data_IF_966470019076
#
_entry.id   IF_966470019076
#
_cell.length_a   1.000
_cell.length_b   1.000
_cell.length_c   1.000
_cell.angle_alpha   90.00
_cell.angle_beta   90.00
_cell.angle_gamma   90.00
#
_symmetry.space_group_name_H-M   'P 1'
#
loop_
_entity.id
_entity.type
_entity.pdbx_description
1 polymer ?
#
# COMPACT_ATOMS: atom_id res chain seq x y z
N UNK A 1 -6.64 -2.69 -29.62
CA UNK A 1 -6.27 -2.87 -28.56
C UNK A 1 -6.45 -1.90 -27.49
N UNK A 2 -7.73 -1.97 -26.74
CA UNK A 2 -8.42 -0.70 -25.70
C UNK A 2 -8.73 -1.42 -24.93
N UNK A 3 -8.74 -0.77 -23.51
CA UNK A 3 -9.51 -1.49 -22.24
C UNK A 3 -9.93 -0.95 -21.63
N UNK A 4 -10.89 -0.38 -20.99
CA UNK A 4 -11.53 0.32 -20.03
C UNK A 4 -11.33 0.14 -18.84
N UNK A 5 -10.75 0.85 -18.13
CA UNK A 5 -10.61 0.90 -16.70
C UNK A 5 -11.71 1.74 -16.14
N UNK A 6 -12.83 1.21 -15.27
CA UNK A 6 -13.43 2.14 -14.25
C UNK A 6 -13.07 1.84 -12.68
N UNK A 7 -13.85 2.85 -11.86
CA UNK A 7 -13.74 2.97 -10.80
C UNK A 7 -12.28 2.99 -10.15
N UNK A 8 -11.74 3.99 -10.90
CA UNK A 8 -10.27 3.45 -11.06
C UNK A 8 -9.45 4.61 -9.60
N UNK A 9 -8.20 4.76 -8.89
CA UNK A 9 -7.62 5.19 -8.57
C UNK A 9 -5.85 4.78 -8.84
N UNK A 10 -5.21 5.76 -7.94
CA UNK A 10 -3.63 5.85 -8.42
C UNK A 10 -3.06 5.71 -7.06
N UNK A 11 -2.59 4.87 -6.70
CA UNK A 11 -1.70 4.51 -5.35
C UNK A 11 -0.23 3.70 -5.60
N UNK A 12 0.86 4.60 -4.83
CA UNK A 12 2.54 4.03 -4.99
C UNK A 12 2.35 4.11 -6.86
N UNK A 13 2.54 4.76 -7.57
CA UNK A 13 2.62 4.74 -8.90
C UNK A 13 2.19 3.56 -9.28
N UNK A 14 0.97 2.52 -8.86
CA UNK A 14 0.15 1.94 -9.43
C UNK A 14 -1.64 2.30 -9.94
N UNK A 15 -2.07 2.12 -10.55
CA UNK A 15 -3.37 2.30 -10.92
C UNK A 15 -4.03 0.51 -10.24
N UNK A 16 -4.82 1.13 -9.91
CA UNK A 16 -6.11 0.00 -9.31
C UNK A 16 -7.35 0.64 -9.69
N UNK A 17 -8.17 -0.44 -10.46
CA UNK A 17 -9.39 -0.52 -10.50
C UNK A 17 -10.04 -1.53 -11.13
N UNK A 18 -10.88 -1.83 -12.26
CA UNK A 18 -11.77 -2.86 -12.09
C UNK A 18 -11.96 -2.53 -14.22
N UNK A 19 -10.78 -4.39 -14.48
CA UNK A 19 -11.09 -3.97 -15.87
C UNK A 19 -13.01 -3.88 -16.20
N UNK A 20 -13.23 -3.22 -17.20
CA UNK A 20 -14.76 -3.19 -18.03
C UNK A 20 -15.15 -4.14 -19.26
N UNK A 21 -15.44 -3.14 -20.30
CA UNK A 21 -15.15 -3.90 -21.16
C UNK A 21 -14.02 -3.59 -22.03
N UNK A 22 -13.39 -4.58 -23.07
CA UNK A 22 -12.20 -4.30 -23.39
C UNK A 22 -12.31 -5.51 -24.90
N UNK A 23 -11.54 -5.23 -25.72
CA UNK A 23 -11.32 -5.70 -26.85
C UNK A 23 -9.96 -7.19 -27.06
N UNK A 24 -9.33 -7.26 -26.06
CA UNK A 24 -8.24 -8.09 -25.94
C UNK A 24 -8.58 -9.51 -25.24
N UNK A 25 -10.24 -9.76 -24.79
CA UNK A 25 -10.53 -11.30 -24.21
C UNK A 25 -10.01 -11.04 -22.37
N UNK A 26 -9.24 -9.84 -21.58
CA UNK A 26 -9.19 -10.15 -20.60
C UNK A 26 -10.63 -9.95 -19.55
N UNK A 27 -10.23 -10.70 -18.92
CA UNK A 27 -11.29 -11.34 -17.63
C UNK A 27 -11.38 -9.78 -16.92
N UNK A 28 -13.20 -9.49 -17.15
CA UNK A 28 -13.73 -8.67 -15.98
C UNK A 28 -13.62 -8.82 -14.75
N UNK A 29 -12.70 -7.74 -13.77
CA UNK A 29 -12.32 -8.08 -12.51
C UNK A 29 -11.72 -6.88 -12.25
N UNK A 30 -10.99 -6.85 -10.95
CA UNK A 30 -9.99 -6.24 -10.21
C UNK A 30 -8.52 -6.03 -11.17
N UNK A 31 -8.52 -5.11 -11.24
CA UNK A 31 -6.81 -4.54 -12.98
C UNK A 31 -5.79 -4.19 -11.19
N UNK A 32 -4.43 -4.59 -11.81
CA UNK A 32 -3.61 -3.66 -11.08
C UNK A 32 -2.28 -3.49 -12.15
N UNK A 33 -2.09 -2.29 -12.34
CA UNK A 33 -0.67 -1.57 -13.20
C UNK A 33 0.62 -2.10 -12.66
N UNK A 34 1.36 -3.24 -13.46
CA UNK A 34 2.84 -3.27 -12.60
C UNK A 34 3.82 -1.47 -12.67
N UNK A 35 3.63 -0.91 -13.79
CA UNK A 35 4.27 0.41 -13.79
C UNK A 35 2.98 1.12 -15.26
N UNK A 36 2.70 2.35 -15.04
CA UNK A 36 2.58 3.32 -15.62
C UNK A 36 3.53 4.23 -16.52
N UNK A 37 3.32 4.84 -17.58
CA UNK A 37 3.43 5.85 -18.31
C UNK A 37 2.29 6.69 -18.66
N UNK A 38 2.36 7.96 -17.67
CA UNK A 38 1.03 9.02 -18.04
C UNK A 38 1.42 9.37 -19.51
N UNK A 39 0.56 9.32 -20.51
CA UNK A 39 0.72 10.07 -22.05
C UNK A 39 -0.03 10.54 -21.83
N UNK A 40 -1.49 10.57 -21.42
CA UNK A 40 -2.59 11.84 -21.41
C UNK A 40 -2.95 11.53 -19.87
N UNK A 41 -3.87 12.82 -19.56
CA UNK A 41 -4.49 12.71 -18.48
C UNK A 41 -5.69 11.79 -18.36
N UNK A 42 -6.29 11.12 -19.47
CA UNK A 42 -7.22 9.94 -19.58
C UNK A 42 -6.87 8.84 -19.87
N UNK A 43 -5.31 8.33 -20.14
CA UNK A 43 -4.68 7.55 -20.55
C UNK A 43 -3.45 7.05 -20.16
N UNK A 44 -3.24 5.76 -20.06
CA UNK A 44 -1.93 5.37 -19.77
C UNK A 44 -1.50 4.20 -20.51
N UNK A 45 0.12 3.84 -20.91
CA UNK A 45 0.39 2.66 -21.32
C UNK A 45 0.97 2.19 -20.24
N UNK A 46 0.64 0.60 -19.79
CA UNK A 46 1.68 -0.03 -19.27
C UNK A 46 2.48 -1.25 -19.82
N UNK A 47 3.56 -1.65 -19.45
CA UNK A 47 4.54 -2.26 -20.27
C UNK A 47 4.46 -2.98 -21.69
N UNK A 48 3.38 -3.92 -21.89
CA UNK A 48 2.91 -4.71 -22.85
C UNK A 48 2.27 -3.59 -24.23
N UNK A 49 2.62 -2.49 -24.24
CA UNK A 49 1.83 -1.91 -25.32
C UNK A 49 0.69 -1.69 -25.05
N UNK A 50 0.17 -2.34 -23.98
CA UNK A 50 -1.37 -1.75 -24.08
C UNK A 50 -2.10 -0.41 -22.99
N UNK A 51 -3.03 0.09 -24.24
CA UNK A 51 -3.70 1.28 -24.12
C UNK A 51 -4.75 1.45 -23.11
N UNK A 52 -5.06 1.69 -21.98
CA UNK A 52 -5.82 1.49 -21.19
C UNK A 52 -6.50 3.37 -21.31
N UNK A 53 -7.64 3.08 -20.89
CA UNK A 53 -8.48 4.44 -20.98
C UNK A 53 -9.51 4.52 -20.05
N UNK A 54 -9.20 5.74 -19.25
CA UNK A 54 -9.50 5.73 -17.94
C UNK A 54 -11.03 6.25 -17.91
N UNK A 55 -12.41 5.30 -17.57
CA UNK A 55 -13.68 5.84 -16.77
C UNK A 55 -13.62 6.71 -15.96
N UNK A 56 -14.53 6.39 -14.99
CA UNK A 56 -15.22 7.21 -13.95
C UNK A 56 -13.39 7.04 -12.49
N UNK A 57 -13.41 8.16 -12.21
CA UNK A 57 -12.33 8.17 -11.19
C UNK A 57 -13.27 7.48 -9.92
N UNK A 58 -12.40 6.47 -9.53
CA UNK A 58 -13.06 6.24 -7.61
C UNK A 58 -12.48 7.60 -6.41
N UNK A 59 -12.64 7.61 -5.68
CA UNK A 59 -11.90 7.95 -3.92
C UNK A 59 -10.30 6.53 -3.92
N UNK A 60 -10.10 6.88 -3.44
CA UNK A 60 -8.61 6.00 -2.90
C UNK A 60 -9.24 5.32 -1.61
N UNK A 61 -9.68 4.10 -1.40
CA UNK A 61 -10.06 3.33 -0.01
C UNK A 61 -9.25 3.74 0.88
N UNK A 62 -9.38 3.75 1.78
CA UNK A 62 -8.82 4.17 3.60
C UNK A 62 -7.53 3.12 3.74
N UNK A 63 -8.00 2.10 3.29
CA UNK A 63 -6.51 0.90 3.60
C UNK A 63 -5.57 1.12 2.47
N UNK A 64 -6.15 1.50 1.06
CA UNK A 64 -4.74 1.70 0.44
C UNK A 64 -4.05 2.88 1.20
N UNK A 65 -5.12 3.73 1.77
CA UNK A 65 -4.02 5.53 1.92
C UNK A 65 -3.33 5.20 3.26
N UNK A 66 -3.76 4.43 3.91
CA UNK A 66 -2.77 3.65 5.40
C UNK A 66 -1.87 2.86 4.90
N UNK A 67 -1.97 2.25 3.95
CA UNK A 67 -0.70 1.76 3.86
C UNK A 67 0.38 2.38 3.21
N UNK A 68 -0.14 3.09 2.30
CA UNK A 68 1.02 4.35 1.79
C UNK A 68 1.65 5.15 2.84
N UNK A 69 0.72 5.34 3.79
CA UNK A 69 1.44 6.73 4.81
C UNK A 69 2.55 5.37 5.97
N UNK A 70 1.69 4.21 6.03
CA UNK A 70 3.05 3.48 6.78
C UNK A 70 3.73 2.72 5.71
N UNK A 71 4.31 3.05 4.33
CA UNK A 71 5.05 2.68 3.56
C UNK A 71 6.34 3.68 3.71
N UNK A 72 6.03 5.23 3.88
CA UNK A 72 6.40 5.82 4.21
C UNK A 72 7.69 5.72 5.36
N UNK A 73 7.07 5.58 6.31
CA UNK A 73 8.00 4.87 7.42
C UNK A 73 9.05 3.61 7.51
N UNK A 74 8.70 2.94 5.85
CA UNK A 74 9.62 1.77 6.09
C UNK A 74 10.60 2.25 5.78
N UNK A 75 11.21 3.36 5.25
CA UNK A 75 12.31 4.13 4.56
C UNK A 75 13.38 4.52 6.11
N UNK A 76 12.41 4.90 7.46
CA UNK A 76 12.75 5.35 8.49
C UNK A 76 13.63 4.46 9.27
N UNK A 77 14.54 5.39 9.79
CA UNK A 77 15.25 4.42 11.02
C UNK A 77 14.88 5.65 11.95
N UNK A 78 14.50 5.26 13.57
CA UNK A 78 13.88 6.24 14.06
C UNK A 78 14.36 5.40 16.14
N UNK A 79 14.73 6.33 16.67
CA UNK A 79 15.50 5.95 18.21
C UNK A 79 13.64 6.08 18.67
N UNK A 80 14.02 4.78 19.52
CA UNK A 80 12.71 4.33 20.14
C UNK A 80 11.57 3.38 19.48
N UNK A 81 10.40 3.69 19.45
CA UNK A 81 9.28 2.33 18.57
C UNK A 81 8.86 2.97 17.26
N UNK A 82 8.99 2.63 16.23
CA UNK A 82 9.01 2.64 14.85
C UNK A 82 7.66 2.65 14.92
N UNK A 83 6.40 1.71 15.30
CA UNK A 83 5.18 1.43 15.46
C UNK A 83 4.57 2.78 16.97
N UNK A 84 5.09 3.13 17.93
CA UNK A 84 4.56 4.25 18.23
C UNK A 84 4.23 5.33 16.93
N UNK A 85 5.46 5.63 16.15
CA UNK A 85 5.35 6.30 15.66
C UNK A 85 4.54 6.45 14.57
N UNK A 86 4.09 5.03 13.93
CA UNK A 86 3.13 4.66 12.79
C UNK A 86 1.67 4.74 13.81
N UNK A 87 1.41 4.58 15.11
CA UNK A 87 0.29 4.68 15.57
C UNK A 87 -0.06 6.22 15.38
N UNK A 88 0.51 6.91 15.95
CA UNK A 88 0.56 8.59 16.03
C UNK A 88 0.35 9.14 14.58
N UNK A 89 0.75 8.87 13.31
CA UNK A 89 0.89 9.03 12.66
C UNK A 89 -0.61 8.64 11.54
N UNK A 90 -0.93 7.57 12.06
CA UNK A 90 -2.39 7.33 11.84
C UNK A 90 -3.33 7.87 12.06
N UNK A 91 -3.42 8.07 13.77
CA UNK A 91 -4.30 8.59 14.79
C UNK A 91 -4.48 10.72 14.17
N UNK A 92 -3.59 11.12 13.98
CA UNK A 92 -3.04 12.61 13.10
C UNK A 92 -3.97 12.37 11.46
N UNK A 93 -3.63 11.42 11.17
CA UNK A 93 -3.75 11.29 9.61
C UNK A 93 -5.23 10.95 9.51
N UNK A 94 -5.56 10.17 9.68
CA UNK A 94 -7.04 9.39 10.02
C UNK A 94 -8.21 9.84 10.49
N UNK A 95 -7.58 9.92 12.08
CA UNK A 95 -8.54 9.85 13.28
C UNK A 95 -8.78 8.47 13.54
N UNK A 96 -7.83 7.55 13.50
CA UNK A 96 -8.19 6.34 13.87
C UNK A 96 -7.33 5.69 14.72
N UNK A 97 -7.43 5.34 15.96
CA UNK A 97 -6.31 4.54 16.38
C UNK A 97 -6.72 3.24 16.62
N UNK A 98 -5.33 2.76 16.16
CA UNK A 98 -4.97 1.20 16.00
C UNK A 98 -3.88 0.84 16.90
N UNK A 99 -4.07 -0.15 16.94
CA UNK A 99 -2.87 -1.09 17.67
C UNK A 99 -2.47 -2.38 16.92
N UNK A 100 -1.38 -2.67 16.28
CA UNK A 100 -1.37 -4.05 15.16
C UNK A 100 -1.17 -4.51 16.82
N UNK A 101 -1.38 -6.16 16.59
CA UNK A 101 -1.63 -7.39 17.31
C UNK A 101 -0.08 -8.08 17.02
N UNK A 102 0.71 -8.67 17.90
CA UNK A 102 1.58 -9.08 17.31
C UNK A 102 1.70 -10.50 17.08
N UNK A 103 2.15 -11.06 15.70
CA UNK A 103 1.84 -12.47 14.84
C UNK A 103 2.66 -13.18 15.52
N UNK A 104 4.47 -12.57 15.59
CA UNK A 104 5.28 -13.44 16.44
C UNK A 104 6.35 -12.42 16.14
N UNK A 105 7.04 -12.98 17.20
CA UNK A 105 8.44 -12.39 18.12
C UNK A 105 9.59 -12.95 18.04
N UNK A 106 10.85 -12.56 17.61
CA UNK A 106 12.03 -13.45 17.56
C UNK A 106 13.24 -12.66 17.73
N UNK A 107 14.06 -13.22 18.75
CA UNK A 107 15.64 -12.52 19.52
C UNK A 107 16.29 -13.02 18.18
N UNK A 108 17.16 -11.68 17.41
CA UNK A 108 18.37 -12.53 16.63
C UNK A 108 19.59 -12.05 16.88
N UNK A 109 20.30 -12.39 17.68
CA UNK A 109 21.39 -11.54 18.15
C UNK A 109 21.38 -10.76 18.99
N UNK A 110 21.66 -9.23 18.62
CA UNK A 110 21.44 -8.17 18.78
C UNK A 110 20.11 -7.70 18.38
N UNK A 111 18.99 -7.89 17.93
CA UNK A 111 17.89 -7.22 17.13
C UNK A 111 16.64 -8.34 17.77
N UNK A 112 15.95 -7.46 17.87
CA UNK A 112 14.10 -7.96 18.35
C UNK A 112 14.22 -8.05 16.96
N UNK A 113 13.02 -8.88 16.12
CA UNK A 113 12.05 -8.60 15.21
C UNK A 113 10.81 -8.69 15.32
N UNK A 114 9.66 -8.28 15.74
CA UNK A 114 8.06 -8.14 15.78
C UNK A 114 7.45 -8.59 14.61
N UNK A 115 7.21 -9.43 14.13
CA UNK A 115 5.62 -9.55 13.13
C UNK A 115 4.94 -9.05 13.58
N UNK A 116 3.99 -8.18 13.09
CA UNK A 116 3.09 -7.55 13.72
C UNK A 116 2.12 -7.50 12.65
N UNK A 117 0.39 -7.61 12.58
CA UNK A 117 -0.67 -7.38 11.99
C UNK A 117 -1.44 -6.35 12.55
N UNK A 118 -1.75 -5.23 11.49
CA UNK A 118 -2.98 -4.14 11.54
C UNK A 118 -3.94 -4.32 11.12
N UNK A 119 -5.49 -4.38 11.46
CA UNK A 119 -6.28 -4.35 11.14
C UNK A 119 -6.90 -2.76 10.66
N UNK A 120 -6.94 -2.93 9.67
CA UNK A 120 -7.62 -1.86 8.79
C UNK A 120 -9.10 -1.42 8.35
N UNK A 121 -10.20 -1.61 8.54
CA UNK A 121 -11.62 -1.40 7.63
C UNK A 121 -11.93 -2.57 6.63
N UNK A 122 -11.23 -3.60 7.32
CA UNK A 122 -11.76 -5.07 6.98
C UNK A 122 -10.12 -5.66 6.22
N UNK A 123 -9.51 -4.91 6.03
CA UNK A 123 -8.06 -5.24 5.40
C UNK A 123 -6.99 -5.57 6.74
N UNK A 124 -6.03 -6.70 6.29
CA UNK A 124 -5.05 -6.85 7.04
C UNK A 124 -3.62 -6.59 6.45
N UNK A 125 -3.09 -5.56 7.04
CA UNK A 125 -1.32 -5.34 6.65
C UNK A 125 -0.70 -6.27 7.73
N UNK A 126 0.83 -6.73 7.22
CA UNK A 126 0.95 -7.30 8.03
C UNK A 126 2.38 -6.24 8.21
N UNK A 127 3.24 -6.34 9.04
CA UNK A 127 4.93 -5.61 9.07
C UNK A 127 5.60 -6.26 9.90
N UNK A 128 6.70 -6.26 9.75
CA UNK A 128 8.17 -6.00 10.33
C UNK A 128 8.63 -5.03 10.86
N UNK A 129 8.44 -5.09 12.38
CA UNK A 129 9.33 -3.99 13.22
C UNK A 129 10.91 -4.70 13.18
N UNK A 130 11.71 -4.36 13.17
CA UNK A 130 12.70 -4.66 13.90
C UNK A 130 13.85 -3.89 14.80
N UNK A 131 14.21 -4.45 15.97
CA UNK A 131 14.57 -3.11 16.93
C UNK A 131 15.92 -4.06 17.58
N UNK A 132 17.17 -2.82 18.08
CA UNK A 132 18.17 -3.26 17.72
C UNK A 132 18.78 -3.06 19.50
N UNK A 133 19.68 -3.14 19.99
CA UNK A 133 20.44 -3.07 21.23
C UNK A 133 20.46 -1.39 21.43
N UNK A 134 20.35 -0.94 20.56
CA UNK A 134 20.94 0.90 20.76
C UNK A 134 19.56 1.32 20.62
N UNK A 135 18.02 0.83 20.67
CA UNK A 135 16.91 1.69 20.52
C UNK A 135 16.73 1.61 19.53
N UNK A 136 16.85 1.61 18.79
CA UNK A 136 16.96 2.26 16.88
C UNK A 136 16.02 0.51 16.52
N UNK A 137 14.86 1.52 15.65
CA UNK A 137 13.72 0.43 15.26
C UNK A 137 13.62 1.14 13.62
N UNK A 138 13.01 -0.04 12.72
CA UNK A 138 12.85 0.07 11.47
C UNK A 138 11.57 -1.01 11.26
N UNK A 139 10.77 -0.74 10.36
CA UNK A 139 9.81 -0.97 9.75
C UNK A 139 9.91 -1.67 8.39
N UNK A 140 9.38 -3.27 7.81
CA UNK A 140 9.49 -3.35 6.87
C UNK A 140 7.46 -3.85 6.43
N UNK A 141 7.20 -3.46 5.33
CA UNK A 141 6.10 -4.26 4.99
C UNK A 141 5.90 -5.03 3.70
#
# INVERSE_FOLDING_TARGET
MKVTVHNFYITNGKIIGQVGDNDMGLTQGRFFSAEFQKKTPNAVYCELGIKYEFGKASETPIGDLVKEKLFDLQFEITQGSIVAKAQELLRETFGVETTPSVISEVQYKTRLVRKLEWSFFGRKITMTESIDHSGYSELSI
#
